data_IF_379333746840
#
_entry.id   IF_379333746840
#
_cell.length_a   1.000
_cell.length_b   1.000
_cell.length_c   1.000
_cell.angle_alpha   90.00
_cell.angle_beta   90.00
_cell.angle_gamma   90.00
#
_symmetry.space_group_name_H-M   'P 1'
#
loop_
_entity.id
_entity.type
_entity.pdbx_description
1 polymer ?
#
# COMPACT_ATOMS: atom_id res chain seq x y z
N UNK A 1 -29.70 8.73 1.62
CA UNK A 1 -29.00 8.14 0.86
C UNK A 1 -27.56 8.96 0.32
N UNK A 2 -26.50 8.62 1.25
CA UNK A 2 -25.66 9.83 0.89
C UNK A 2 -25.02 9.38 -0.61
N UNK A 3 -25.10 10.36 -1.79
CA UNK A 3 -23.96 10.38 -2.60
C UNK A 3 -22.52 9.96 -2.35
N UNK A 4 -22.22 9.30 -2.78
CA UNK A 4 -20.35 9.00 -2.54
C UNK A 4 -20.08 9.55 -3.74
N UNK A 5 -19.40 10.85 -3.06
CA UNK A 5 -18.33 11.54 -4.07
C UNK A 5 -17.31 11.01 -4.71
N UNK A 6 -17.10 10.06 -5.59
CA UNK A 6 -15.63 9.82 -6.01
C UNK A 6 -14.79 10.84 -6.28
N UNK A 7 -13.44 10.96 -5.90
CA UNK A 7 -12.43 11.56 -5.67
C UNK A 7 -12.25 11.64 -7.52
N UNK A 8 -12.44 13.86 -8.22
CA UNK A 8 -12.07 13.53 -9.08
C UNK A 8 -10.87 13.82 -9.48
N UNK A 9 -9.97 12.57 -10.10
CA UNK A 9 -9.09 12.70 -10.90
C UNK A 9 -8.75 13.59 -12.10
N UNK A 10 -8.18 15.36 -11.81
CA UNK A 10 -7.90 15.60 -13.07
C UNK A 10 -6.67 15.56 -13.77
N UNK A 11 -6.16 15.00 -14.26
CA UNK A 11 -5.24 14.76 -15.47
C UNK A 11 -5.19 15.68 -16.45
N UNK A 12 -4.12 16.87 -16.43
CA UNK A 12 -3.71 18.16 -17.22
C UNK A 12 -1.84 18.02 -17.25
N UNK A 13 -1.79 17.07 -18.66
CA UNK A 13 -0.37 17.28 -19.33
C UNK A 13 -0.42 18.32 -20.12
N UNK A 14 -0.47 19.70 -19.74
CA UNK A 14 -0.06 21.20 -20.19
C UNK A 14 0.20 21.72 -19.19
N UNK A 15 1.75 22.24 -20.19
CA UNK A 15 2.22 23.61 -19.23
C UNK A 15 1.25 24.09 -18.28
N UNK A 16 2.00 24.01 -16.98
CA UNK A 16 1.71 25.07 -15.82
C UNK A 16 1.99 26.57 -15.97
N UNK A 17 0.72 26.88 -16.57
CA UNK A 17 0.20 28.86 -16.26
C UNK A 17 -0.36 28.27 -15.05
N UNK A 18 0.15 28.53 -13.90
CA UNK A 18 -0.60 28.78 -12.28
C UNK A 18 -1.76 29.72 -12.46
N UNK A 19 -2.66 29.13 -13.14
CA UNK A 19 -4.04 30.15 -12.75
C UNK A 19 -4.27 29.56 -11.15
N UNK A 20 -5.01 30.49 -10.70
CA UNK A 20 -5.11 30.24 -9.29
C UNK A 20 -6.60 29.82 -8.90
N UNK A 21 -7.47 28.15 -9.84
CA UNK A 21 -8.45 27.76 -9.67
C UNK A 21 -8.82 26.71 -9.23
N UNK A 22 -7.39 25.83 -8.48
CA UNK A 22 -7.69 24.55 -7.69
C UNK A 22 -7.70 24.98 -6.22
N UNK A 23 -9.40 25.02 -6.07
CA UNK A 23 -9.44 25.14 -4.84
C UNK A 23 -9.72 23.65 -4.40
N UNK A 24 -9.08 23.19 -3.20
CA UNK A 24 -9.47 22.17 -2.13
C UNK A 24 -8.40 22.30 -0.83
N UNK A 25 -8.97 21.48 0.13
CA UNK A 25 -8.72 21.87 1.73
C UNK A 25 -7.40 21.21 1.82
N UNK A 26 -6.97 20.23 1.13
CA UNK A 26 -5.66 19.29 1.76
C UNK A 26 -5.15 18.96 0.16
N UNK A 27 -3.54 19.89 -0.77
CA UNK A 27 -3.01 19.06 -1.18
C UNK A 27 -2.09 17.96 -1.31
N UNK A 28 -2.01 17.23 -1.51
CA UNK A 28 -0.74 15.93 -1.80
C UNK A 28 -0.38 16.09 -3.29
N UNK A 29 0.81 16.22 -3.13
CA UNK A 29 2.32 16.10 -3.96
C UNK A 29 2.84 15.00 -3.47
N UNK A 30 2.71 14.05 -4.31
CA UNK A 30 3.08 12.43 -4.69
C UNK A 30 2.28 12.01 -5.43
N UNK A 31 2.88 10.89 -6.23
CA UNK A 31 2.13 9.99 -7.38
C UNK A 31 2.30 8.88 -7.06
N UNK A 32 3.15 8.13 -6.05
CA UNK A 32 2.43 6.67 -5.47
C UNK A 32 1.79 6.18 -4.41
N UNK A 33 2.02 5.31 -4.42
CA UNK A 33 0.95 4.33 -3.08
C UNK A 33 0.99 5.07 -2.03
N UNK A 34 1.88 5.78 -1.49
CA UNK A 34 1.74 6.09 0.21
C UNK A 34 1.03 7.30 -0.14
N UNK A 35 1.55 8.20 -1.45
CA UNK A 35 0.35 9.87 -1.37
C UNK A 35 -0.88 9.40 -1.88
N UNK A 36 -1.20 8.52 -2.70
CA UNK A 36 -2.42 8.12 -3.54
C UNK A 36 -3.45 7.23 -1.82
N UNK A 37 -2.66 6.84 -0.98
CA UNK A 37 -3.21 5.94 0.02
C UNK A 37 -4.05 7.02 1.09
N UNK A 38 -3.12 8.12 1.40
CA UNK A 38 -3.45 9.13 2.01
C UNK A 38 -4.37 9.99 1.53
N UNK A 39 -4.17 10.10 0.14
CA UNK A 39 -5.44 10.80 -0.72
C UNK A 39 -6.55 10.38 -0.70
N UNK A 40 -6.94 8.41 -0.24
CA UNK A 40 -7.92 8.51 -0.23
C UNK A 40 -8.35 8.34 0.97
N UNK A 41 -7.64 8.09 2.44
CA UNK A 41 -8.07 8.38 3.31
C UNK A 41 -8.39 9.96 3.62
N UNK A 42 -8.13 11.03 3.15
CA UNK A 42 -8.13 12.42 3.23
C UNK A 42 -9.54 12.55 2.70
N UNK A 43 -10.01 11.96 1.29
CA UNK A 43 -11.28 12.24 0.38
C UNK A 43 -12.41 12.22 0.91
N UNK A 44 -12.83 10.94 2.58
CA UNK A 44 -13.75 11.02 2.96
C UNK A 44 -14.03 11.88 3.83
N UNK A 45 -13.68 13.22 4.68
CA UNK A 45 -13.70 14.00 5.23
C UNK A 45 -13.18 15.37 5.18
N UNK A 46 -12.86 15.32 3.59
CA UNK A 46 -12.09 16.86 2.72
C UNK A 46 -12.05 16.52 1.26
N UNK A 47 -12.11 17.82 0.68
CA UNK A 47 -12.25 17.94 -0.57
C UNK A 47 -10.03 17.60 -0.77
N UNK A 48 -9.77 17.21 -1.72
CA UNK A 48 -8.08 16.62 -2.01
C UNK A 48 -7.49 16.89 -3.87
N UNK A 49 -6.19 17.61 -3.44
CA UNK A 49 -6.08 17.57 -4.94
C UNK A 49 -5.07 17.14 -4.90
N UNK A 50 -4.50 16.08 -5.69
CA UNK A 50 -3.30 15.16 -5.94
C UNK A 50 -2.60 15.87 -7.02
N UNK A 51 -1.80 16.05 -6.87
CA UNK A 51 -0.95 16.84 -7.97
C UNK A 51 0.84 16.03 -7.84
N UNK A 52 0.33 15.16 -9.06
CA UNK A 52 1.90 14.32 -9.93
C UNK A 52 2.57 15.21 -11.13
N UNK A 53 3.73 14.84 -11.25
CA UNK A 53 4.93 15.04 -12.18
C UNK A 53 4.14 14.76 -13.16
N UNK A 54 3.73 13.57 -13.80
CA UNK A 54 3.04 12.71 -15.11
C UNK A 54 1.81 12.20 -14.95
N UNK A 55 1.34 11.07 -15.09
CA UNK A 55 0.01 10.20 -15.29
C UNK A 55 -0.20 9.51 -13.99
N UNK A 56 -1.49 9.89 -13.23
CA UNK A 56 -1.10 9.14 -11.71
C UNK A 56 -0.81 7.95 -11.41
N UNK A 57 -1.10 7.00 -12.47
CA UNK A 57 -0.69 5.68 -12.53
C UNK A 57 1.03 5.34 -12.50
N UNK A 58 2.01 6.04 -12.84
CA UNK A 58 3.39 6.19 -13.18
C UNK A 58 3.62 6.88 -12.16
N UNK A 59 3.83 6.17 -10.62
CA UNK A 59 4.36 6.57 -9.87
C UNK A 59 5.56 5.14 -9.58
N UNK A 60 6.87 5.16 -8.72
CA UNK A 60 7.74 3.98 -8.67
C UNK A 60 6.75 2.82 -7.96
N UNK A 61 6.23 2.87 -7.84
CA UNK A 61 5.28 1.86 -7.17
C UNK A 61 4.62 1.13 -8.28
N UNK A 62 4.16 1.36 -8.92
CA UNK A 62 4.03 0.63 -10.71
C UNK A 62 5.11 0.14 -11.17
N UNK A 63 6.23 0.70 -11.30
CA UNK A 63 7.38 -0.15 -11.74
C UNK A 63 8.28 -1.08 -10.50
N UNK A 64 7.67 -1.53 -9.60
CA UNK A 64 7.75 -2.30 -8.15
C UNK A 64 7.73 -3.74 -8.69
N UNK A 65 8.67 -4.50 -8.88
CA UNK A 65 8.85 -5.94 -8.38
C UNK A 65 8.79 -6.18 -7.07
N UNK A 66 7.94 -7.14 -6.65
CA UNK A 66 7.91 -7.71 -5.38
C UNK A 66 6.41 -7.61 -4.30
N UNK A 67 6.49 -8.04 -3.47
CA UNK A 67 4.91 -7.83 -2.73
C UNK A 67 5.02 -7.60 -1.32
N UNK A 68 3.96 -7.45 -0.52
CA UNK A 68 4.16 -7.24 0.75
C UNK A 68 3.71 -7.26 1.56
N UNK A 69 4.63 -7.34 2.44
CA UNK A 69 5.14 -8.59 4.06
C UNK A 69 3.77 -8.24 4.86
N UNK A 70 2.94 -9.12 5.22
CA UNK A 70 2.69 -9.12 6.53
C UNK A 70 2.06 -10.57 6.99
N UNK A 71 2.22 -10.91 8.48
CA UNK A 71 1.98 -11.72 9.15
C UNK A 71 0.08 -12.15 8.78
N UNK A 72 0.09 -13.02 8.25
CA UNK A 72 -1.43 -13.65 7.85
C UNK A 72 -1.70 -15.59 8.42
N UNK A 73 -0.34 -16.41 8.21
CA UNK A 73 -0.10 -17.48 8.79
C UNK A 73 -0.42 -17.78 9.93
N UNK A 74 -0.77 -18.28 11.01
CA UNK A 74 -1.02 -18.93 12.33
C UNK A 74 0.55 -19.23 12.63
N UNK A 75 0.95 -19.93 12.00
CA UNK A 75 2.40 -20.64 11.91
C UNK A 75 3.47 -19.22 12.57
N UNK A 76 3.11 -18.09 12.26
CA UNK A 76 4.32 -16.44 11.79
C UNK A 76 3.62 -15.79 12.62
N UNK A 77 4.15 -15.00 13.49
CA UNK A 77 4.10 -13.94 14.41
C UNK A 77 4.91 -12.67 13.99
N UNK A 78 3.93 -11.03 14.57
CA UNK A 78 4.65 -9.86 14.58
C UNK A 78 6.10 -9.57 14.68
N UNK A 79 6.53 -10.68 15.79
CA UNK A 79 7.87 -10.82 16.89
C UNK A 79 8.85 -11.12 15.67
N UNK A 80 8.24 -12.41 15.34
CA UNK A 80 9.39 -12.85 14.16
C UNK A 80 9.48 -12.08 12.97
N UNK A 81 8.67 -11.31 12.12
CA UNK A 81 8.59 -10.11 11.46
C UNK A 81 9.70 -9.08 11.51
N UNK A 82 9.57 -8.66 13.54
CA UNK A 82 10.32 -7.71 13.31
C UNK A 82 12.14 -8.01 13.90
N UNK A 83 11.74 -9.38 13.79
CA UNK A 83 13.50 -10.10 14.54
C UNK A 83 13.97 -10.16 13.01
N UNK A 84 13.44 -10.51 12.02
CA UNK A 84 13.72 -11.03 10.69
C UNK A 84 14.45 -9.41 10.26
N UNK A 85 13.38 -8.24 10.51
CA UNK A 85 13.56 -6.73 9.74
C UNK A 85 15.24 -5.89 10.24
N UNK A 86 15.10 -6.67 11.72
CA UNK A 86 16.98 -6.05 12.46
C UNK A 86 17.45 -6.72 12.41
N UNK A 87 17.29 -8.32 11.57
CA UNK A 87 18.68 -9.26 11.42
C UNK A 87 19.03 -8.42 9.90
N UNK A 88 17.89 -8.14 8.80
CA UNK A 88 18.13 -7.86 7.32
C UNK A 88 18.87 -6.53 7.94
N UNK A 89 18.38 -5.87 8.62
CA UNK A 89 18.40 -4.35 8.21
C UNK A 89 20.17 -4.31 9.13
N UNK A 90 21.11 -5.12 9.78
CA UNK A 90 22.31 -5.32 10.17
C UNK A 90 22.45 -3.86 11.34
N UNK A 91 21.63 -3.65 12.09
CA UNK A 91 21.76 -2.30 13.09
C UNK A 91 21.38 -0.65 12.14
N UNK A 92 20.77 -0.61 11.56
CA UNK A 92 20.16 0.48 10.94
C UNK A 92 18.47 0.61 11.17
N UNK A 93 17.99 -0.32 11.58
CA UNK A 93 16.47 -0.26 11.98
C UNK A 93 16.64 -0.02 13.42
N UNK A 94 15.75 0.99 13.33
CA UNK A 94 14.97 1.60 14.85
C UNK A 94 14.01 0.58 15.16
N UNK A 95 13.84 0.00 16.36
CA UNK A 95 12.85 -1.67 16.82
C UNK A 95 11.38 -0.80 16.74
N UNK A 96 11.48 0.13 17.67
CA UNK A 96 9.99 1.16 17.60
C UNK A 96 9.40 1.17 16.35
N UNK A 97 10.28 1.73 15.08
CA UNK A 97 9.43 1.80 13.99
C UNK A 97 8.90 0.53 13.21
N UNK A 98 10.20 -0.32 13.46
CA UNK A 98 9.93 -1.63 12.37
C UNK A 98 8.66 -2.47 13.47
N UNK A 99 8.77 -2.11 14.55
CA UNK A 99 7.38 -3.34 15.43
C UNK A 99 6.45 -2.11 14.93
N UNK A 100 5.84 -1.25 14.84
CA UNK A 100 4.82 -0.05 14.29
C UNK A 100 4.61 -0.79 13.02
N UNK A 101 5.37 -0.63 11.98
CA UNK A 101 5.30 -0.97 10.65
C UNK A 101 4.52 -2.28 10.77
N UNK A 102 5.52 -3.36 11.17
CA UNK A 102 5.18 -4.53 11.29
C UNK A 102 3.55 -5.26 11.52
N UNK A 103 3.57 -4.12 13.06
CA UNK A 103 2.38 -4.65 13.80
C UNK A 103 1.34 -3.93 13.23
N UNK A 104 1.27 -3.32 12.01
CA UNK A 104 0.09 -2.72 11.59
C UNK A 104 0.00 -2.85 10.15
N UNK A 105 1.24 -3.91 9.17
CA UNK A 105 0.78 -4.54 8.17
C UNK A 105 0.06 -5.45 7.75
N UNK A 106 -0.96 -5.79 9.15
CA UNK A 106 -2.10 -6.83 8.27
C UNK A 106 -3.14 -5.72 8.10
N UNK A 107 -3.27 -4.55 9.24
CA UNK A 107 -4.87 -3.92 8.84
C UNK A 107 -4.83 -3.31 7.49
N UNK A 108 -3.16 -2.71 6.99
CA UNK A 108 -2.85 -1.80 6.01
C UNK A 108 -3.26 -2.77 4.76
N UNK A 109 -2.58 -3.99 4.65
CA UNK A 109 -3.25 -4.96 3.33
C UNK A 109 -4.57 -4.94 3.55
N UNK A 110 -5.43 -5.26 4.64
CA UNK A 110 -6.47 -5.43 4.45
C UNK A 110 -7.73 -4.62 4.22
N UNK A 111 -6.93 -3.34 3.97
CA UNK A 111 -7.40 -1.92 3.96
C UNK A 111 -7.53 -1.77 2.29
N UNK A 112 -6.05 -2.19 1.72
CA UNK A 112 -5.72 -2.00 0.54
C UNK A 112 -6.88 -3.64 -0.70
N UNK A 113 -7.41 -4.68 0.20
CA UNK A 113 -8.19 -5.23 -0.47
C UNK A 113 -9.99 -4.96 -0.32
N UNK A 114 -10.05 -4.09 0.52
CA UNK A 114 -11.50 -3.17 1.14
C UNK A 114 -11.58 -2.31 -0.37
N UNK A 115 -10.40 -1.60 -0.93
CA UNK A 115 -10.12 -0.65 -1.95
C UNK A 115 -10.13 -1.49 -3.45
N UNK A 116 -10.04 -2.72 -3.02
CA UNK A 116 -10.49 -3.83 -4.29
C UNK A 116 -9.01 -4.35 -5.62
N UNK A 117 -7.89 -4.27 -4.29
CA UNK A 117 -6.68 -4.94 -4.75
C UNK A 117 -6.94 -6.29 -4.48
N UNK A 118 -6.43 -6.86 -6.12
CA UNK A 118 -6.57 -8.58 -5.90
C UNK A 118 -5.65 -9.17 -5.52
N UNK A 119 -5.28 -9.68 -4.59
CA UNK A 119 -3.95 -10.15 -3.99
C UNK A 119 -4.49 -12.06 -4.70
N UNK A 120 -2.83 -12.32 -4.73
CA UNK A 120 -2.98 -14.24 -5.51
C UNK A 120 -3.82 -15.20 -4.71
N UNK A 121 -4.47 -15.90 -4.55
CA UNK A 121 -4.80 -16.97 -3.76
C UNK A 121 -4.46 -17.90 -4.41
N UNK A 122 -4.48 -18.74 -3.22
CA UNK A 122 -4.13 -20.42 -3.56
C UNK A 122 -5.35 -21.72 -3.22
N UNK A 123 -5.40 -22.37 -3.79
CA UNK A 123 -6.65 -23.90 -3.40
C UNK A 123 -5.91 -24.89 -2.62
N UNK A 124 -5.92 -24.36 -1.35
CA UNK A 124 -5.94 -25.67 -0.12
C UNK A 124 -6.35 -27.10 -0.71
N UNK A 125 -5.67 -27.72 0.10
CA UNK A 125 -6.08 -29.42 -0.19
C UNK A 125 -7.40 -29.76 0.34
N UNK A 126 -8.14 -28.83 0.79
CA UNK A 126 -9.51 -29.03 1.78
C UNK A 126 -10.36 -28.27 0.43
N UNK A 127 -9.86 -27.43 -0.28
CA UNK A 127 -11.32 -26.77 -1.20
C UNK A 127 -11.28 -25.29 -0.63
N UNK A 128 -10.85 -24.76 0.43
CA UNK A 128 -10.43 -23.77 0.82
C UNK A 128 -9.93 -23.15 0.25
N UNK A 129 -10.05 -21.56 -0.24
CA UNK A 129 -9.14 -20.32 -0.71
C UNK A 129 -8.70 -19.38 0.75
N UNK A 130 -6.97 -19.65 0.41
CA UNK A 130 -6.08 -19.10 1.02
C UNK A 130 -5.38 -18.12 0.18
N UNK A 131 -4.35 -17.12 0.80
CA UNK A 131 -3.92 -16.41 -0.08
C UNK A 131 -2.33 -17.26 -0.04
N UNK A 132 -2.50 -17.13 -1.68
CA UNK A 132 -0.83 -17.12 -1.82
C UNK A 132 0.63 -16.52 -1.40
N UNK A 133 0.94 -16.92 -0.16
CA UNK A 133 2.15 -16.17 0.32
C UNK A 133 3.31 -16.89 0.46
N UNK A 134 4.45 -16.25 -0.77
CA UNK A 134 5.93 -16.47 -0.97
C UNK A 134 6.80 -15.91 0.42
N UNK A 135 7.76 -16.53 0.25
CA UNK A 135 8.82 -16.10 1.06
C UNK A 135 10.04 -16.01 0.46
N UNK A 136 10.67 -14.59 1.18
CA UNK A 136 11.52 -13.96 0.17
C UNK A 136 12.92 -13.79 0.99
N UNK A 137 14.00 -13.27 0.87
CA UNK A 137 15.51 -13.33 1.38
C UNK A 137 15.10 -12.41 2.39
N UNK A 138 15.33 -12.45 3.51
CA UNK A 138 15.54 -11.99 5.25
C UNK A 138 14.32 -12.38 5.92
N UNK A 139 13.42 -13.48 5.21
CA UNK A 139 12.24 -13.66 5.71
C UNK A 139 12.63 -15.09 6.43
N UNK A 140 12.19 -15.22 7.65
CA UNK A 140 12.16 -16.45 7.85
C UNK A 140 10.51 -17.06 7.72
N UNK A 141 9.71 -17.09 7.70
CA UNK A 141 8.18 -17.20 7.40
C UNK A 141 7.77 -16.92 5.87
N UNK A 142 6.50 -17.54 5.15
CA UNK A 142 5.93 -17.02 4.31
C UNK A 142 5.13 -16.16 4.37
N UNK A 143 5.11 -14.68 4.41
CA UNK A 143 4.32 -13.46 4.56
C UNK A 143 3.92 -12.49 3.58
N UNK A 144 4.63 -12.74 2.44
CA UNK A 144 4.80 -11.67 1.41
C UNK A 144 3.58 -12.39 0.31
N UNK A 145 2.85 -11.16 0.06
CA UNK A 145 1.54 -11.10 -0.78
C UNK A 145 1.51 -10.82 -1.74
N UNK A 146 1.61 -10.75 -2.97
CA UNK A 146 1.36 -10.66 -4.55
C UNK A 146 0.29 -10.21 -5.05
N UNK A 147 0.32 -9.23 -5.88
CA UNK A 147 -0.72 -8.65 -6.53
C UNK A 147 -0.59 -8.96 -8.22
N UNK A 148 -1.06 -9.35 -9.16
CA UNK A 148 -1.03 -9.58 -10.60
C UNK A 148 0.07 -9.19 -11.22
N UNK A 149 0.75 -10.48 -10.48
CA UNK A 149 2.94 -10.30 -10.94
C UNK A 149 2.59 -10.76 -12.35
N UNK A 150 2.78 -9.83 -13.53
CA UNK A 150 2.55 -9.84 -14.80
C UNK A 150 3.76 -10.14 -15.67
#
# INVERSE_FOLDING_TARGET
MSKHQQPRLVNKTKHLSITPELSGDKLIVVGDAAGLSLALHLAEHSSVIVLSKGPVSEGSTFYAQGGIAAVFDETDSVESHVDDTLIAGAGICDRHAVSFVAGNARHCVQWLIDQGVLFDTQTGENGETAWHLTREGGHSHRRILHAADA
#
